data_IF_341251164885
#
_entry.id   IF_341251164885
#
_cell.length_a   1.000
_cell.length_b   1.000
_cell.length_c   1.000
_cell.angle_alpha   90.00
_cell.angle_beta   90.00
_cell.angle_gamma   90.00
#
_symmetry.space_group_name_H-M   'P 1'
#
loop_
_entity.id
_entity.type
_entity.pdbx_description
1 polymer ?
#
# COMPACT_ATOMS: atom_id res chain seq x y z
N UNK A 1 41.38 -27.86 -21.93
CA UNK A 1 41.49 -26.91 -21.77
C UNK A 1 41.40 -27.21 -19.98
N UNK A 2 42.38 -26.72 -18.81
CA UNK A 2 42.47 -28.14 -17.67
C UNK A 2 41.44 -27.29 -16.77
N UNK A 3 39.86 -27.79 -16.56
CA UNK A 3 39.23 -27.09 -15.80
C UNK A 3 39.06 -27.37 -14.26
N UNK A 4 40.54 -27.87 -13.56
CA UNK A 4 40.70 -28.45 -12.52
C UNK A 4 41.97 -27.12 -11.81
N UNK A 5 42.28 -25.93 -12.82
CA UNK A 5 43.07 -25.35 -12.25
C UNK A 5 42.28 -24.11 -11.20
N UNK A 6 42.70 -23.62 -10.20
CA UNK A 6 42.03 -22.96 -9.59
C UNK A 6 42.03 -21.47 -10.43
N UNK A 7 43.03 -21.13 -10.61
CA UNK A 7 42.64 -19.35 -11.47
C UNK A 7 41.74 -19.50 -12.64
N UNK A 8 41.59 -20.79 -13.71
CA UNK A 8 40.35 -20.78 -14.34
C UNK A 8 39.01 -20.56 -13.71
N UNK A 9 39.01 -21.56 -12.49
CA UNK A 9 38.10 -21.44 -12.02
C UNK A 9 37.07 -19.90 -11.07
N UNK A 10 38.25 -19.40 -11.07
CA UNK A 10 38.50 -18.31 -10.04
C UNK A 10 38.08 -17.08 -11.32
N UNK A 11 38.48 -17.30 -12.70
CA UNK A 11 38.25 -16.22 -13.30
C UNK A 11 36.97 -16.49 -14.19
N UNK A 12 36.53 -17.86 -14.60
CA UNK A 12 35.37 -17.80 -14.90
C UNK A 12 34.27 -17.61 -13.83
N UNK A 13 34.48 -17.64 -12.48
CA UNK A 13 33.54 -16.97 -11.56
C UNK A 13 33.19 -15.45 -12.02
N UNK A 14 34.31 -15.27 -11.83
CA UNK A 14 34.40 -13.83 -11.61
C UNK A 14 33.81 -13.40 -13.07
N UNK A 15 33.98 -13.42 -14.39
CA UNK A 15 33.30 -12.95 -15.15
C UNK A 15 31.74 -13.66 -15.34
N UNK A 16 31.47 -14.22 -14.85
CA UNK A 16 29.83 -14.98 -14.81
C UNK A 16 29.72 -13.99 -13.79
N UNK A 17 29.72 -13.78 -12.67
CA UNK A 17 29.33 -12.96 -11.59
C UNK A 17 29.24 -11.20 -11.98
N UNK A 18 30.15 -10.84 -12.89
CA UNK A 18 29.93 -9.60 -13.81
C UNK A 18 29.35 -9.52 -14.73
N UNK A 19 28.55 -10.65 -15.34
CA UNK A 19 27.62 -10.29 -16.40
C UNK A 19 26.22 -10.80 -15.59
N UNK A 20 26.19 -11.63 -15.06
CA UNK A 20 24.81 -11.48 -14.16
C UNK A 20 24.71 -10.64 -13.38
N UNK A 21 25.47 -9.76 -12.89
CA UNK A 21 25.12 -8.15 -12.27
C UNK A 21 25.16 -7.58 -12.97
N UNK A 22 25.75 -7.44 -13.97
CA UNK A 22 24.73 -6.41 -15.18
C UNK A 22 24.08 -6.43 -15.72
N UNK A 23 23.25 -7.83 -15.94
CA UNK A 23 21.98 -8.31 -17.08
C UNK A 23 21.39 -7.81 -15.99
N UNK A 24 21.32 -8.37 -14.57
CA UNK A 24 20.19 -7.80 -13.56
C UNK A 24 20.20 -6.17 -12.82
N UNK A 25 21.07 -5.90 -12.64
CA UNK A 25 21.11 -4.22 -12.76
C UNK A 25 20.80 -3.40 -14.13
N UNK A 26 20.71 -3.97 -15.23
CA UNK A 26 20.08 -3.36 -16.30
C UNK A 26 18.49 -3.63 -16.06
N UNK A 27 18.33 -4.96 -16.29
CA UNK A 27 16.75 -5.67 -15.95
C UNK A 27 15.76 -4.31 -15.10
N UNK A 28 16.87 -4.58 -13.88
CA UNK A 28 16.04 -3.56 -12.88
C UNK A 28 15.48 -2.22 -13.18
N UNK A 29 16.75 -1.49 -14.17
CA UNK A 29 16.66 0.17 -14.04
C UNK A 29 15.33 -0.10 -15.42
N UNK A 30 15.04 -0.83 -15.97
CA UNK A 30 14.08 -0.57 -17.14
C UNK A 30 12.70 -0.80 -17.06
N UNK A 31 12.54 -2.27 -15.74
CA UNK A 31 10.97 -1.79 -15.43
C UNK A 31 10.59 -1.47 -14.53
N UNK A 32 12.28 -0.33 -13.12
CA UNK A 32 11.54 0.25 -12.10
C UNK A 32 10.31 0.98 -12.17
N UNK A 33 10.53 2.14 -12.90
CA UNK A 33 9.26 2.56 -13.16
C UNK A 33 7.63 2.64 -13.48
N UNK A 34 7.93 1.23 -14.43
CA UNK A 34 6.64 0.02 -14.40
C UNK A 34 6.48 -0.27 -13.46
N UNK A 35 6.90 -1.05 -12.64
CA UNK A 35 7.01 -2.29 -10.96
C UNK A 35 6.36 -0.75 -10.09
N UNK A 36 7.36 0.64 -10.37
CA UNK A 36 6.56 1.98 -9.05
C UNK A 36 5.24 2.07 -9.47
N UNK A 37 4.62 2.26 -11.02
CA UNK A 37 3.88 2.84 -11.31
C UNK A 37 2.89 1.90 -11.28
N UNK A 38 2.92 0.52 -11.11
CA UNK A 38 2.09 -0.95 -10.85
C UNK A 38 1.59 -0.75 -9.56
N UNK A 39 2.60 -0.18 -8.30
CA UNK A 39 2.30 -0.59 -6.93
C UNK A 39 1.74 0.77 -6.28
N UNK A 40 1.59 1.68 -7.13
CA UNK A 40 0.83 2.89 -7.03
C UNK A 40 -0.26 2.82 -7.36
N UNK A 41 -0.67 2.35 -8.62
CA UNK A 41 -1.78 1.52 -9.34
C UNK A 41 -3.10 0.75 -8.16
N UNK A 42 -1.59 -0.28 -7.51
CA UNK A 42 -2.47 -0.86 -6.80
C UNK A 42 -2.74 -0.48 -5.32
N UNK A 43 -1.65 0.30 -4.76
CA UNK A 43 -2.48 1.48 -3.56
C UNK A 43 -3.44 2.09 -4.01
N UNK A 44 -4.03 2.51 -5.34
CA UNK A 44 -5.26 3.47 -5.25
C UNK A 44 -6.30 2.62 -4.97
N UNK A 45 -6.51 1.02 -6.21
CA UNK A 45 -7.41 -0.28 -6.23
C UNK A 45 -7.67 -0.18 -4.63
N UNK A 46 -6.70 -0.71 -3.48
CA UNK A 46 -6.75 -0.87 -2.24
C UNK A 46 -7.81 0.46 -1.24
N UNK A 47 -7.16 1.60 -1.91
CA UNK A 47 -7.83 3.08 -1.03
C UNK A 47 -9.63 2.47 -1.83
N UNK A 48 -9.29 2.53 -2.97
CA UNK A 48 -11.09 2.44 -3.77
C UNK A 48 -12.00 1.30 -3.05
N UNK A 49 -11.30 0.13 -2.93
CA UNK A 49 -11.69 -1.75 -2.02
C UNK A 49 -11.79 -1.05 -0.75
N UNK A 50 -11.66 -0.13 -0.02
CA UNK A 50 -11.73 0.10 1.17
C UNK A 50 -13.46 1.41 1.22
N UNK A 51 -13.76 1.90 0.22
CA UNK A 51 -14.38 2.86 -0.51
C UNK A 51 -15.41 1.60 -1.12
N UNK A 52 -15.53 0.47 -0.78
CA UNK A 52 -16.50 -0.72 -1.54
C UNK A 52 -16.70 -0.43 -3.35
N UNK A 53 -15.82 -0.15 -3.48
CA UNK A 53 -15.31 -0.20 -5.40
C UNK A 53 -14.17 -0.58 -6.09
N UNK A 54 -14.38 -1.83 -6.95
CA UNK A 54 -13.49 -2.54 -7.41
C UNK A 54 -13.16 -1.95 -8.34
N UNK A 55 -12.20 -1.10 -8.97
CA UNK A 55 -11.41 -0.69 -10.00
C UNK A 55 -10.72 -1.49 -10.80
N UNK A 56 -10.79 -1.79 -12.16
CA UNK A 56 -9.68 -2.45 -12.66
C UNK A 56 -8.48 -1.56 -13.04
N UNK A 57 -7.38 -2.45 -13.17
CA UNK A 57 -5.86 -1.56 -13.15
C UNK A 57 -6.00 0.01 -14.16
N UNK A 58 -7.00 -0.22 -15.11
CA UNK A 58 -6.58 0.65 -16.23
C UNK A 58 -7.66 2.01 -15.74
N UNK A 59 -9.09 2.01 -14.92
CA UNK A 59 -9.49 2.64 -14.05
C UNK A 59 -9.35 3.26 -12.92
N UNK A 60 -8.23 2.81 -12.29
CA UNK A 60 -8.02 2.91 -10.82
C UNK A 60 -7.62 4.44 -10.70
N UNK A 61 -6.66 4.65 -11.34
CA UNK A 61 -6.36 6.70 -11.61
C UNK A 61 -7.37 7.02 -11.10
N UNK A 62 -8.45 7.05 -12.62
CA UNK A 62 -9.18 8.11 -12.97
C UNK A 62 -9.91 7.86 -11.63
N UNK A 63 -10.86 6.83 -11.08
CA UNK A 63 -11.86 6.61 -10.29
C UNK A 63 -11.31 7.33 -8.98
N UNK A 64 -10.28 7.06 -8.54
CA UNK A 64 -9.31 7.92 -7.42
C UNK A 64 -8.82 9.52 -7.68
N UNK A 65 -8.80 9.78 -8.84
CA UNK A 65 -8.24 11.30 -8.98
C UNK A 65 -9.98 11.77 -8.69
N UNK A 66 -11.07 10.87 -8.94
CA UNK A 66 -12.23 11.49 -9.19
C UNK A 66 -13.13 11.06 -7.48
N UNK A 67 -12.87 10.97 -6.55
CA UNK A 67 -12.96 10.65 -5.57
C UNK A 67 -12.31 11.17 -4.21
N UNK A 68 -11.30 10.65 -4.13
CA UNK A 68 -10.58 11.51 -3.32
C UNK A 68 -9.68 12.86 -3.26
N UNK A 69 -10.28 13.58 -2.56
CA UNK A 69 -10.27 15.23 -2.97
C UNK A 69 -9.00 15.76 -2.15
N UNK A 70 -8.55 15.28 -1.36
CA UNK A 70 -7.75 15.03 -0.40
C UNK A 70 -6.27 14.41 0.10
N UNK A 71 -5.18 14.81 0.75
CA UNK A 71 -4.54 13.71 1.59
C UNK A 71 -3.84 14.26 2.15
N UNK A 72 -3.58 14.00 3.40
CA UNK A 72 -2.66 14.78 4.50
C UNK A 72 -1.67 13.98 5.50
N UNK A 73 -1.09 14.33 5.78
CA UNK A 73 -0.62 13.77 7.02
C UNK A 73 -1.01 14.53 8.74
N UNK A 74 -0.93 13.89 9.70
CA UNK A 74 -1.58 14.16 10.95
C UNK A 74 -0.74 14.05 11.92
N UNK A 75 -0.32 14.48 12.76
CA UNK A 75 0.87 13.97 13.97
C UNK A 75 -0.22 13.03 15.04
N UNK A 76 0.76 13.06 16.07
CA UNK A 76 0.03 11.87 17.19
C UNK A 76 -0.91 12.65 18.05
N UNK A 77 -1.55 13.81 17.87
CA UNK A 77 -2.66 14.45 18.51
C UNK A 77 -3.94 14.70 17.45
N UNK A 78 -4.08 14.01 16.26
CA UNK A 78 -4.41 14.04 14.91
C UNK A 78 -4.58 15.66 14.59
N UNK A 79 -3.57 16.16 14.84
CA UNK A 79 -3.57 17.78 14.24
C UNK A 79 -2.88 17.76 12.95
N UNK A 80 -3.42 17.94 11.67
CA UNK A 80 -2.89 17.80 10.39
C UNK A 80 -1.34 19.08 10.37
N UNK A 81 -0.81 18.09 9.69
CA UNK A 81 0.91 18.84 9.41
C UNK A 81 0.36 19.81 8.12
N UNK A 82 0.56 20.94 7.96
CA UNK A 82 0.51 21.51 6.56
C UNK A 82 1.75 21.54 6.15
N UNK A 83 1.94 21.64 4.60
CA UNK A 83 2.72 21.19 4.26
C UNK A 83 2.81 19.98 3.33
N UNK A 84 2.19 18.80 3.93
CA UNK A 84 1.73 17.37 3.65
C UNK A 84 0.77 17.21 2.44
N UNK A 85 -0.19 18.43 2.31
CA UNK A 85 -1.00 18.29 1.85
C UNK A 85 -1.06 17.46 -0.09
N UNK A 86 -1.79 16.81 -0.60
CA UNK A 86 -1.42 15.65 -1.87
C UNK A 86 -2.11 14.74 -2.09
N UNK A 87 -2.77 14.28 -3.18
CA UNK A 87 -3.38 13.00 -3.55
C UNK A 87 -2.20 12.20 -4.58
N UNK A 88 -0.97 12.53 -5.22
CA UNK A 88 -0.72 12.15 -6.08
C UNK A 88 0.77 10.86 -5.36
N UNK A 89 1.13 10.36 -6.09
CA UNK A 89 2.15 9.21 -5.66
C UNK A 89 3.55 10.26 -5.02
N UNK A 90 3.44 10.94 -5.21
CA UNK A 90 5.00 12.23 -4.81
C UNK A 90 4.82 12.84 -3.48
N UNK A 91 3.18 12.67 -3.19
CA UNK A 91 3.13 13.43 -2.15
C UNK A 91 3.02 13.28 -0.74
N UNK A 92 3.55 13.56 0.35
CA UNK A 92 3.78 12.66 1.23
C UNK A 92 2.92 12.22 1.86
N UNK A 93 1.61 12.68 1.65
CA UNK A 93 0.81 11.41 2.27
C UNK A 93 0.60 10.46 1.49
N UNK A 94 0.34 9.84 0.34
CA UNK A 94 1.03 9.07 -0.57
C UNK A 94 2.00 8.14 -0.25
N UNK A 95 3.22 9.09 -0.36
CA UNK A 95 4.42 7.91 -0.53
C UNK A 95 4.88 7.28 0.92
N UNK A 96 4.24 8.13 1.74
CA UNK A 96 4.40 7.87 3.42
C UNK A 96 3.86 6.18 3.92
N UNK A 97 4.83 5.29 3.80
CA UNK A 97 4.58 4.07 4.58
C UNK A 97 4.58 3.87 6.08
N UNK A 98 3.22 3.31 6.53
CA UNK A 98 3.27 2.81 7.76
C UNK A 98 4.21 1.61 8.48
N UNK A 99 4.86 2.19 9.77
CA UNK A 99 6.49 1.21 10.22
C UNK A 99 7.31 1.80 9.78
N UNK A 100 7.78 2.89 8.70
CA UNK A 100 8.96 3.43 8.39
C UNK A 100 9.74 3.75 9.69
N UNK A 101 10.86 4.18 10.32
CA UNK A 101 11.61 4.40 11.09
C UNK A 101 11.37 6.04 11.08
N UNK A 102 11.67 7.08 10.11
CA UNK A 102 11.17 8.52 9.54
C UNK A 102 10.09 9.02 9.30
N UNK A 103 8.96 8.08 9.75
CA UNK A 103 7.62 8.55 9.70
C UNK A 103 7.40 9.98 10.63
N UNK A 104 6.99 10.81 9.85
CA UNK A 104 7.02 12.10 9.70
C UNK A 104 5.21 12.37 10.22
N UNK A 105 4.40 11.77 9.93
CA UNK A 105 3.29 11.68 10.84
C UNK A 105 2.37 10.23 9.61
N UNK A 106 0.64 10.05 10.07
CA UNK A 106 0.16 9.37 9.67
C UNK A 106 -1.03 9.75 8.69
N UNK A 107 -0.93 9.14 7.48
CA UNK A 107 -1.96 9.35 6.17
C UNK A 107 -3.32 9.31 6.50
N UNK A 108 -3.65 10.29 6.26
CA UNK A 108 -5.27 10.61 6.44
C UNK A 108 -6.13 10.67 4.73
N UNK A 109 -6.82 9.87 3.92
CA UNK A 109 -7.48 10.50 3.21
C UNK A 109 -8.89 11.00 2.86
N UNK A 110 -9.21 11.87 2.19
CA UNK A 110 -10.33 12.40 2.23
C UNK A 110 -11.27 12.30 1.04
N UNK A 111 -12.08 11.41 1.06
CA UNK A 111 -12.88 11.17 0.28
C UNK A 111 -14.43 11.15 0.05
N UNK A 112 -15.19 11.73 -1.34
CA UNK A 112 -16.53 11.91 -1.15
C UNK A 112 -17.00 11.13 -2.51
N UNK A 113 -17.79 9.94 -1.56
CA UNK A 113 -18.85 9.30 -2.43
C UNK A 113 -19.86 9.79 -2.03
N UNK A 114 -20.55 10.07 -3.90
CA UNK A 114 -21.87 10.76 -3.70
C UNK A 114 -21.44 11.60 -2.82
N UNK A 115 -22.87 11.41 -2.08
CA UNK A 115 -22.67 12.87 -0.99
C UNK A 115 -22.22 12.99 0.31
N UNK A 116 -21.83 11.74 0.54
CA UNK A 116 -21.10 11.32 1.88
C UNK A 116 -19.88 11.67 1.65
N UNK A 117 -19.35 12.39 2.72
CA UNK A 117 -17.70 12.41 3.05
C UNK A 117 -17.14 11.24 4.07
N UNK A 118 -16.20 10.53 3.56
CA UNK A 118 -15.33 9.42 3.99
C UNK A 118 -13.43 9.88 4.32
N UNK A 119 -13.04 9.61 5.28
CA UNK A 119 -12.14 9.35 5.45
C UNK A 119 -11.78 7.64 5.86
N UNK A 120 -10.79 7.85 4.77
CA UNK A 120 -9.47 6.30 4.78
C UNK A 120 -8.56 6.48 5.61
N UNK A 121 -8.03 5.76 6.40
CA UNK A 121 -6.95 5.62 7.26
C UNK A 121 -6.55 4.25 6.88
N UNK A 122 -5.11 4.27 6.31
CA UNK A 122 -3.70 3.04 6.37
C UNK A 122 -3.96 2.64 7.84
N UNK A 123 -4.10 1.12 7.51
CA UNK A 123 -3.69 0.64 8.64
C UNK A 123 -2.34 -0.47 8.52
N UNK A 124 -1.07 -0.78 9.42
CA UNK A 124 -0.71 -1.58 9.31
C UNK A 124 -0.18 -2.24 10.71
N UNK A 125 0.46 -3.93 10.84
CA UNK A 125 0.22 -4.64 11.88
C UNK A 125 1.36 -5.64 11.03
N UNK A 126 1.63 -6.46 12.41
CA UNK A 126 2.28 -8.13 12.24
C UNK A 126 1.32 -9.32 12.19
N UNK A 127 1.56 -9.83 11.03
CA UNK A 127 0.61 -11.28 11.14
C UNK A 127 1.23 -12.18 11.33
N UNK A 128 1.29 -13.63 11.27
CA UNK A 128 1.96 -14.50 11.88
C UNK A 128 3.11 -14.78 11.30
N UNK A 129 2.76 -14.56 9.80
CA UNK A 129 4.20 -14.83 8.89
C UNK A 129 4.97 -13.54 8.43
N UNK A 130 4.14 -12.41 8.45
CA UNK A 130 4.69 -11.15 7.50
C UNK A 130 3.77 -10.40 7.74
N UNK A 131 4.25 -8.97 7.64
CA UNK A 131 3.48 -7.62 7.70
C UNK A 131 2.04 -7.95 7.13
N UNK A 132 1.28 -7.06 8.23
CA UNK A 132 0.00 -7.14 7.22
C UNK A 132 -0.68 -5.29 7.25
N UNK A 133 -1.74 -5.37 6.23
CA UNK A 133 -1.51 -3.93 6.22
C UNK A 133 -3.38 -3.84 5.55
N UNK A 134 -3.94 -2.42 5.66
CA UNK A 134 -5.57 -2.58 4.87
C UNK A 134 -5.45 -1.32 5.20
N UNK A 135 -6.77 -0.65 4.97
CA UNK A 135 -7.65 0.47 4.75
C UNK A 135 -8.77 0.56 5.12
N UNK A 136 -9.12 1.76 6.01
CA UNK A 136 -10.05 1.69 6.86
C UNK A 136 -11.23 2.80 6.31
N UNK A 137 -12.12 2.96 5.73
CA UNK A 137 -12.65 4.15 5.82
C UNK A 137 -13.69 4.35 6.63
N UNK A 138 -14.07 5.48 7.27
CA UNK A 138 -15.02 6.07 8.52
C UNK A 138 -15.65 6.88 7.61
N UNK A 139 -16.53 7.03 8.45
CA UNK A 139 -17.55 7.88 7.85
C UNK A 139 -17.82 9.70 8.92
N UNK A 140 -18.53 10.74 8.04
CA UNK A 140 -18.07 11.65 8.76
C UNK A 140 -17.77 12.15 10.69
N UNK A 141 -18.74 11.27 11.13
CA UNK A 141 -18.92 11.05 12.48
C UNK A 141 -17.71 10.35 13.24
N UNK A 142 -16.40 10.01 12.44
CA UNK A 142 -15.43 9.88 12.67
C UNK A 142 -15.34 8.46 13.62
N UNK A 143 -17.09 7.79 13.45
CA UNK A 143 -16.48 5.94 14.38
C UNK A 143 -17.16 4.77 13.36
N UNK A 144 -18.70 5.61 12.67
CA UNK A 144 -18.85 4.65 11.74
C UNK A 144 -18.17 4.04 10.68
N UNK A 145 -17.76 2.93 10.54
CA UNK A 145 -16.87 2.03 9.41
C UNK A 145 -18.11 1.74 7.75
N UNK A 146 -17.56 2.76 7.08
CA UNK A 146 -17.98 2.57 5.54
C UNK A 146 -17.19 1.25 4.93
N UNK A 147 -16.39 1.34 5.27
CA UNK A 147 -15.81 -0.27 4.37
C UNK A 147 -14.16 -0.27 4.56
N UNK A 148 -13.58 -1.70 4.13
CA UNK A 148 -12.24 -1.87 4.72
C UNK A 148 -11.73 -2.45 3.85
N UNK A 149 -10.78 -2.45 3.77
CA UNK A 149 -9.55 -3.25 3.05
C UNK A 149 -8.08 -3.74 3.81
N UNK A 150 -7.99 -5.12 3.42
CA UNK A 150 -6.44 -6.01 4.11
C UNK A 150 -5.85 -6.38 3.05
N UNK A 151 -4.69 -6.58 3.30
CA UNK A 151 -3.33 -7.08 2.47
C UNK A 151 -3.04 -7.48 3.29
N UNK A 152 -1.63 -8.60 2.55
CA UNK A 152 -1.07 -9.25 3.62
C UNK A 152 0.21 -9.26 3.05
N UNK A 153 1.69 -9.78 3.38
CA UNK A 153 2.89 -10.15 2.44
C UNK A 153 2.79 -11.82 2.44
N UNK A 154 3.02 -12.52 2.93
CA UNK A 154 2.93 -14.15 3.17
C UNK A 154 2.02 -14.82 3.80
N UNK A 155 0.84 -14.60 4.32
CA UNK A 155 -0.22 -15.24 5.52
C UNK A 155 -0.15 -16.47 4.57
N UNK A 156 -0.50 -17.84 5.36
CA UNK A 156 -0.96 -18.77 4.89
C UNK A 156 -2.65 -19.03 3.89
N UNK A 157 -2.60 -19.51 2.73
CA UNK A 157 -4.01 -19.32 1.99
C UNK A 157 -4.23 -20.50 2.62
N UNK A 158 -6.33 -20.06 2.36
CA UNK A 158 -7.18 -20.66 3.53
C UNK A 158 -7.32 -20.53 4.93
N UNK A 159 -6.21 -19.75 5.76
CA UNK A 159 -6.01 -19.26 7.13
C UNK A 159 -6.18 -17.76 6.91
N UNK A 160 -4.87 -17.55 7.17
CA UNK A 160 -4.41 -15.87 7.72
C UNK A 160 -4.38 -14.94 6.11
N UNK A 161 -4.59 -15.52 4.90
CA UNK A 161 -4.99 -15.26 3.70
C UNK A 161 -6.13 -14.50 3.69
N UNK A 162 -7.37 -15.36 4.00
CA UNK A 162 -8.38 -14.99 4.21
C UNK A 162 -8.84 -14.00 4.23
N UNK A 163 -8.09 -12.84 5.09
CA UNK A 163 -8.50 -11.21 5.54
C UNK A 163 -8.59 -10.63 4.32
N UNK A 164 -8.03 -11.00 2.84
CA UNK A 164 -8.43 -10.36 1.66
C UNK A 164 -9.69 -10.64 1.37
N UNK A 165 -10.35 -11.69 1.07
CA UNK A 165 -11.48 -11.79 0.69
C UNK A 165 -12.65 -11.42 1.44
N UNK A 166 -13.76 -10.83 0.51
CA UNK A 166 -14.86 -9.98 0.71
C UNK A 166 -15.93 -10.38 1.60
N UNK A 167 -15.92 -11.92 2.16
CA UNK A 167 -16.35 -11.96 2.96
C UNK A 167 -15.58 -12.11 4.34
N UNK A 168 -14.84 -11.67 4.36
CA UNK A 168 -14.03 -11.05 5.54
C UNK A 168 -14.01 -9.48 5.91
N UNK A 169 -14.08 -8.87 4.79
CA UNK A 169 -14.20 -7.35 4.67
C UNK A 169 -15.42 -6.72 4.91
N UNK A 170 -16.59 -7.32 4.31
CA UNK A 170 -17.75 -6.78 4.37
C UNK A 170 -18.28 -7.29 5.81
N UNK A 171 -17.65 -7.89 6.78
CA UNK A 171 -17.87 -8.00 8.40
C UNK A 171 -17.69 -6.76 9.06
N UNK A 172 -16.93 -5.91 8.76
CA UNK A 172 -16.64 -4.21 9.30
C UNK A 172 -17.62 -3.07 8.70
N UNK A 173 -18.45 -3.15 7.85
CA UNK A 173 -19.05 -2.04 7.38
C UNK A 173 -20.38 -2.44 8.69
N UNK A 174 -20.43 -0.78 8.46
CA UNK A 174 -21.67 -0.42 9.92
C UNK A 174 -21.03 -0.72 11.27
N UNK A 175 -20.09 -1.00 11.87
CA UNK A 175 -19.29 -1.23 12.78
C UNK A 175 -18.97 -0.03 13.39
N UNK A 176 -18.35 0.16 14.71
CA UNK A 176 -18.64 0.92 15.45
C UNK A 176 -16.88 1.15 16.27
N UNK A 177 -16.05 2.06 15.62
CA UNK A 177 -14.78 2.24 15.74
C UNK A 177 -14.80 2.70 17.93
N UNK A 178 -15.68 3.63 18.19
CA UNK A 178 -15.38 3.89 19.67
C UNK A 178 -16.74 3.78 19.80
N UNK A 179 -16.78 2.92 21.21
CA UNK A 179 -17.64 2.66 22.03
C UNK A 179 -18.71 3.96 23.09
N UNK A 180 -19.26 4.78 23.12
CA UNK A 180 -20.23 6.05 23.55
C UNK A 180 -19.97 5.21 25.01
N UNK A 181 -18.96 5.89 25.99
CA UNK A 181 -19.24 5.38 27.42
C UNK A 181 -20.56 6.35 27.78
#
# INVERSE_FOLDING_TARGET
MNRENSGYTIIYAAVMVIIVALGLSFTHQVLNDKQTANVNIDKMQQILRSLNIDASTDEAQAQYDALVKNAYLVDNKGTKIEGTEGTTPNDPAFSTELGSDDLQGLPVYEAQVGETKVYVLPMRGAGLWGPIWGYLAVEADGSTVYGSEFGHASETPGLGAEIVEPAFRSQFSGKELIKEN
#
